data_IF_309481855593
#
_entry.id   IF_309481855593
#
_cell.length_a   1.000
_cell.length_b   1.000
_cell.length_c   1.000
_cell.angle_alpha   90.00
_cell.angle_beta   90.00
_cell.angle_gamma   90.00
#
_symmetry.space_group_name_H-M   'P 1'
#
loop_
_entity.id
_entity.type
_entity.pdbx_description
1 polymer ?
#
# COMPACT_ATOMS: atom_id res chain seq x y z
N UNK A 1 -16.71 7.59 6.41
CA UNK A 1 -16.98 6.85 7.42
C UNK A 1 -16.27 6.80 8.85
N UNK A 2 -16.65 6.05 9.94
CA UNK A 2 -16.24 7.03 10.92
C UNK A 2 -15.48 5.64 11.49
N UNK A 3 -14.10 6.19 12.16
CA UNK A 3 -13.20 4.92 12.10
C UNK A 3 -12.96 5.22 13.52
N UNK A 4 -12.37 4.61 14.63
CA UNK A 4 -11.43 5.18 15.85
C UNK A 4 -10.31 5.55 15.65
N UNK A 5 -10.01 7.04 15.78
CA UNK A 5 -8.93 7.62 15.52
C UNK A 5 -7.80 7.07 16.25
N UNK A 6 -8.07 6.84 16.99
CA UNK A 6 -6.95 6.04 18.58
C UNK A 6 -6.56 4.98 18.14
N UNK A 7 -6.72 4.22 17.39
CA UNK A 7 -6.46 2.55 16.61
C UNK A 7 -4.90 2.65 16.12
N UNK A 8 -3.93 2.10 15.92
CA UNK A 8 -2.75 2.24 15.15
C UNK A 8 -3.09 0.95 14.23
N UNK A 9 -3.72 0.78 13.53
CA UNK A 9 -4.63 -0.05 12.48
C UNK A 9 -4.14 0.17 11.23
N UNK A 10 -4.10 -1.13 9.87
CA UNK A 10 -3.93 -1.26 8.65
C UNK A 10 -5.53 -0.62 8.05
N UNK A 11 -6.65 0.00 8.62
CA UNK A 11 -7.63 0.48 8.69
C UNK A 11 -7.48 2.05 8.57
N UNK A 12 -6.75 2.35 9.57
CA UNK A 12 -6.13 3.79 10.05
C UNK A 12 -5.01 4.24 9.12
N UNK A 13 -4.07 3.37 8.66
CA UNK A 13 -3.23 3.46 7.57
C UNK A 13 -4.16 3.90 6.20
N UNK A 14 -4.79 2.54 5.34
CA UNK A 14 -5.71 3.22 4.51
C UNK A 14 -6.54 4.43 4.99
N UNK A 15 -6.87 4.53 5.35
CA UNK A 15 -8.18 5.85 5.67
C UNK A 15 -7.01 7.49 5.92
N UNK A 16 -5.87 7.17 6.33
CA UNK A 16 -4.93 8.89 6.17
C UNK A 16 -4.44 8.16 5.06
N UNK A 17 -3.37 7.47 4.36
CA UNK A 17 -3.26 7.10 2.58
C UNK A 17 -4.48 8.25 2.08
N UNK A 18 -5.52 7.40 1.69
CA UNK A 18 -7.04 8.07 1.24
C UNK A 18 -7.23 9.55 1.49
N UNK A 19 -7.05 10.34 2.39
CA UNK A 19 -7.07 11.37 2.56
C UNK A 19 -5.78 12.37 2.60
N UNK A 20 -4.43 11.57 2.11
CA UNK A 20 -3.64 12.48 1.45
C UNK A 20 -4.17 13.68 0.10
N UNK A 21 -5.03 12.67 -0.85
CA UNK A 21 -5.66 13.42 -1.73
C UNK A 21 -6.23 14.42 -1.39
N UNK A 22 -6.08 15.99 -2.35
CA UNK A 22 -6.78 16.87 -2.40
C UNK A 22 -6.25 18.08 -1.00
N UNK A 23 -4.84 17.36 -0.82
CA UNK A 23 -4.21 18.72 -0.37
C UNK A 23 -4.69 18.41 1.62
N UNK A 24 -5.01 17.26 1.51
CA UNK A 24 -5.54 16.73 2.98
C UNK A 24 -6.43 17.49 3.86
N UNK A 25 -7.48 17.94 2.97
CA UNK A 25 -8.41 18.65 3.51
C UNK A 25 -9.80 18.37 4.21
N UNK A 26 -9.58 16.91 3.66
CA UNK A 26 -10.46 15.86 4.67
C UNK A 26 -12.15 15.79 3.52
N UNK A 27 -11.90 16.35 2.58
CA UNK A 27 -12.51 15.85 1.24
C UNK A 27 -12.29 15.47 -0.01
N UNK A 28 -12.55 14.56 -0.43
CA UNK A 28 -12.31 13.71 -1.71
C UNK A 28 -12.98 13.49 -3.05
N UNK A 29 -13.30 14.11 -3.76
CA UNK A 29 -14.30 13.73 -5.01
C UNK A 29 -14.49 12.04 -5.58
N UNK A 30 -15.83 12.26 -5.31
CA UNK A 30 -15.78 10.63 -5.80
C UNK A 30 -15.58 10.42 -7.65
N UNK A 31 -14.97 9.39 -7.92
CA UNK A 31 -15.31 9.38 -9.67
C UNK A 31 -16.17 9.08 -9.92
N UNK A 32 -16.47 9.79 -11.12
CA UNK A 32 -17.58 9.56 -12.35
C UNK A 32 -18.50 8.20 -12.23
N UNK A 33 -17.96 6.78 -12.43
CA UNK A 33 -18.57 6.17 -12.19
C UNK A 33 -19.22 5.61 -10.78
N UNK A 34 -18.99 6.27 -10.01
CA UNK A 34 -19.77 6.55 -8.58
C UNK A 34 -20.70 7.31 -8.47
N UNK A 35 -20.55 8.44 -9.15
CA UNK A 35 -21.41 9.70 -9.38
C UNK A 35 -22.75 9.25 -10.20
N UNK A 36 -22.02 9.19 -11.14
CA UNK A 36 -23.32 8.58 -12.55
C UNK A 36 -23.36 6.95 -12.45
N UNK A 37 -23.64 6.29 -11.11
CA UNK A 37 -24.24 4.78 -11.27
C UNK A 37 -25.07 3.84 -12.10
N UNK A 38 -26.40 4.89 -11.85
CA UNK A 38 -27.16 4.23 -12.96
C UNK A 38 -26.92 4.45 -14.50
N UNK A 39 -26.10 5.11 -14.95
CA UNK A 39 -25.46 4.65 -16.50
C UNK A 39 -24.33 4.54 -16.57
N UNK A 40 -23.59 4.03 -15.75
CA UNK A 40 -21.95 3.58 -15.53
C UNK A 40 -22.20 1.59 -15.31
N UNK A 41 -23.78 1.55 -15.00
CA UNK A 41 -24.16 0.12 -14.09
C UNK A 41 -23.01 -0.30 -13.05
N UNK A 42 -22.65 1.02 -12.54
CA UNK A 42 -21.80 0.11 -11.36
C UNK A 42 -22.11 -0.59 -10.21
N UNK A 43 -21.58 -1.62 -9.96
CA UNK A 43 -21.45 -2.86 -9.11
C UNK A 43 -20.26 -2.97 -8.41
N UNK A 44 -19.92 -2.41 -6.97
CA UNK A 44 -18.68 -2.90 -5.91
C UNK A 44 -18.30 -4.04 -6.07
N UNK A 45 -19.22 -4.95 -5.89
CA UNK A 45 -19.40 -6.10 -5.14
C UNK A 45 -18.57 -7.16 -6.76
N UNK A 46 -19.29 -7.35 -7.49
CA UNK A 46 -18.37 -8.03 -8.70
C UNK A 46 -17.48 -7.00 -9.94
N UNK A 47 -17.53 -5.55 -9.15
CA UNK A 47 -16.86 -4.88 -10.60
C UNK A 47 -17.58 -4.69 -11.73
N UNK A 48 -18.89 -4.93 -11.47
CA UNK A 48 -19.63 -4.94 -13.13
C UNK A 48 -19.54 -3.30 -13.35
N UNK A 49 -19.58 -2.71 -14.39
CA UNK A 49 -19.26 -1.23 -15.08
C UNK A 49 -19.66 -1.19 -16.65
N UNK A 50 -19.93 -0.69 -17.01
CA UNK A 50 -20.01 -0.28 -18.81
C UNK A 50 -18.83 0.55 -18.81
N UNK A 51 -17.79 1.19 -18.20
CA UNK A 51 -16.79 1.92 -18.09
C UNK A 51 -15.61 1.89 -17.69
N UNK A 52 -14.77 1.24 -18.89
CA UNK A 52 -13.61 0.98 -18.49
C UNK A 52 -12.25 1.83 -18.40
N UNK A 53 -11.38 1.62 -17.22
CA UNK A 53 -10.14 2.60 -16.90
C UNK A 53 -9.16 2.14 -16.52
N UNK A 54 -9.24 0.44 -16.76
CA UNK A 54 -7.82 -0.62 -16.68
C UNK A 54 -6.60 0.77 -17.07
N UNK A 55 -5.65 0.00 -15.37
CA UNK A 55 -4.28 0.44 -15.78
C UNK A 55 -3.65 -0.71 -15.42
N UNK A 56 -2.57 -0.23 -15.83
CA UNK A 56 -1.50 -1.31 -15.50
C UNK A 56 -0.02 -0.64 -14.69
N UNK A 57 -0.35 -0.97 -13.60
CA UNK A 57 0.64 0.06 -12.59
C UNK A 57 2.32 -1.07 -12.17
N UNK A 58 2.97 -1.38 -12.91
CA UNK A 58 4.47 -1.42 -13.28
C UNK A 58 5.70 -0.71 -11.85
N UNK A 59 5.77 -1.58 -10.62
CA UNK A 59 6.50 -1.07 -9.46
C UNK A 59 8.02 -2.11 -9.59
N UNK A 60 8.61 -1.38 -9.42
CA UNK A 60 10.05 -2.17 -9.17
C UNK A 60 10.95 -1.87 -7.75
N UNK A 61 10.59 -2.97 -6.84
CA UNK A 61 11.26 -2.80 -5.26
C UNK A 61 12.53 -2.91 -5.44
N UNK A 62 13.48 -1.86 -5.38
CA UNK A 62 14.71 -1.80 -5.44
C UNK A 62 15.42 -2.24 -4.31
N UNK A 63 15.40 -1.28 -3.35
CA UNK A 63 16.32 -1.23 -2.09
C UNK A 63 15.76 -0.77 -0.78
N UNK A 64 16.09 -1.23 0.58
CA UNK A 64 15.53 -0.43 1.60
C UNK A 64 17.26 0.49 1.96
N UNK A 65 16.42 1.18 3.07
CA UNK A 65 17.91 2.25 3.67
C UNK A 65 17.46 2.67 5.56
N UNK A 66 17.95 2.07 6.15
CA UNK A 66 18.23 2.19 7.32
C UNK A 66 17.17 2.00 8.10
N UNK A 67 16.69 0.94 8.39
CA UNK A 67 15.55 0.42 8.07
C UNK A 67 15.44 0.12 10.18
N UNK A 68 14.29 0.71 10.23
CA UNK A 68 14.29 0.77 11.95
C UNK A 68 14.23 -0.62 12.74
N UNK A 69 14.86 -1.02 14.08
CA UNK A 69 14.54 -2.07 14.88
C UNK A 69 13.29 -1.28 15.44
N UNK A 70 12.36 -2.47 15.79
CA UNK A 70 10.99 -1.89 16.62
C UNK A 70 11.20 -2.59 18.18
N UNK A 71 12.31 -3.51 18.25
CA UNK A 71 12.61 -3.86 19.53
C UNK A 71 14.44 -3.75 19.57
N UNK A 72 14.83 -2.74 20.54
CA UNK A 72 16.08 -2.73 20.71
C UNK A 72 17.10 -3.59 21.40
N UNK A 73 16.05 -4.54 22.12
CA UNK A 73 16.34 -5.48 22.75
C UNK A 73 17.02 -7.18 22.36
N UNK A 74 16.49 -7.43 21.06
CA UNK A 74 16.93 -8.13 20.27
C UNK A 74 18.08 -8.06 19.78
N UNK A 75 18.95 -9.08 19.88
CA UNK A 75 20.28 -8.75 19.53
C UNK A 75 19.93 -9.07 17.80
N UNK A 76 19.31 -9.82 17.48
CA UNK A 76 18.83 -10.40 15.76
C UNK A 76 18.82 -8.98 15.06
N UNK A 77 19.39 -9.42 14.10
CA UNK A 77 19.85 -8.17 13.02
C UNK A 77 18.30 -8.64 11.63
N UNK A 78 17.31 -7.71 11.33
CA UNK A 78 16.22 -7.78 10.70
C UNK A 78 16.28 -8.68 9.15
N UNK A 79 15.96 -9.17 9.08
CA UNK A 79 15.40 -10.32 7.93
C UNK A 79 14.18 -9.25 6.93
N UNK A 80 14.66 -8.11 6.47
CA UNK A 80 13.47 -7.65 5.81
C UNK A 80 13.05 -7.83 4.51
N UNK A 81 11.45 -8.08 4.08
CA UNK A 81 10.82 -8.27 3.31
C UNK A 81 10.04 -7.42 2.93
N UNK A 82 9.41 -6.70 2.44
CA UNK A 82 8.49 -5.78 1.78
C UNK A 82 7.27 -6.63 0.70
N UNK A 83 6.11 -6.25 1.23
CA UNK A 83 4.46 -6.58 0.54
C UNK A 83 4.14 -5.21 0.08
N UNK A 84 3.71 -5.65 -1.19
CA UNK A 84 2.93 -4.71 -2.01
C UNK A 84 1.23 -5.04 -2.37
N UNK A 85 0.88 -3.83 -2.24
CA UNK A 85 -0.86 -4.60 -2.02
C UNK A 85 -1.66 -3.72 -2.30
N UNK A 86 -2.68 -3.61 -3.00
CA UNK A 86 -3.52 -3.01 -3.46
C UNK A 86 -5.14 -3.20 -2.73
N UNK A 87 -5.58 -1.63 -2.05
CA UNK A 87 -7.04 -1.46 -1.92
C UNK A 87 -7.60 -0.66 -2.34
N UNK A 88 -9.11 -1.41 -2.18
CA UNK A 88 -10.51 -0.38 -2.76
C UNK A 88 -11.20 -1.66 -3.02
N UNK A 89 -11.57 -1.96 -4.62
CA UNK A 89 -12.59 -2.23 -5.19
C UNK A 89 -12.33 -4.63 -5.25
N UNK A 90 -12.77 -5.40 -4.67
CA UNK A 90 -12.39 -6.67 -4.49
C UNK A 90 -11.48 -6.94 -5.40
N UNK A 91 -12.40 -6.93 -6.88
CA UNK A 91 -11.93 -7.32 -7.95
C UNK A 91 -9.90 -6.90 -8.04
N UNK A 92 -9.67 -5.66 -7.64
CA UNK A 92 -8.48 -4.99 -7.92
C UNK A 92 -7.19 -5.26 -7.05
N UNK A 93 -7.69 -6.13 -5.82
CA UNK A 93 -7.28 -6.60 -4.66
C UNK A 93 -6.59 -7.41 -4.74
N UNK A 94 -5.00 -7.04 -4.88
CA UNK A 94 -3.74 -8.19 -4.62
C UNK A 94 -2.59 -7.82 -3.54
N UNK A 95 -2.26 -8.50 -3.41
CA UNK A 95 -0.75 -8.70 -2.98
C UNK A 95 0.16 -9.56 -3.25
N UNK A 96 1.59 -9.04 -3.57
CA UNK A 96 2.61 -9.40 -3.67
C UNK A 96 3.63 -9.19 -2.95
N UNK A 97 4.63 -9.94 -2.74
CA UNK A 97 6.10 -9.68 -1.69
C UNK A 97 7.17 -10.26 -2.25
N UNK A 98 8.10 -9.47 -1.94
CA UNK A 98 9.60 -9.43 -2.07
C UNK A 98 10.15 -10.89 -1.62
N UNK A 99 10.97 -11.22 -1.64
CA UNK A 99 11.61 -12.71 -1.27
C UNK A 99 12.45 -11.65 0.13
N UNK A 100 13.10 -12.67 1.38
CA UNK A 100 13.53 -11.95 2.40
C UNK A 100 14.82 -11.91 2.04
N UNK A 101 15.31 -10.52 3.00
CA UNK A 101 16.63 -10.82 2.56
C UNK A 101 17.17 -10.78 4.68
N UNK A 102 18.17 -12.04 4.34
CA UNK A 102 18.40 -12.31 5.74
C UNK A 102 19.69 -11.30 6.00
N UNK A 103 19.32 -10.97 7.37
CA UNK A 103 20.60 -10.16 8.36
C UNK A 103 20.77 -9.03 7.52
N UNK A 104 20.02 -8.07 6.92
CA UNK A 104 20.10 -7.39 6.58
C UNK A 104 19.12 -5.80 6.75
N UNK A 105 18.56 -5.51 7.37
CA UNK A 105 18.30 -4.10 8.04
C UNK A 105 18.88 -2.53 7.61
N UNK A 106 20.27 -2.76 7.41
CA UNK A 106 20.94 -1.10 7.35
C UNK A 106 20.70 -1.27 5.43
N UNK A 107 20.97 -1.99 4.55
CA UNK A 107 20.73 -1.48 2.77
C UNK A 107 20.57 -2.64 2.07
N UNK A 108 19.13 -3.39 2.31
CA UNK A 108 18.50 -4.24 1.90
C UNK A 108 18.58 -4.44 0.53
N UNK A 109 18.93 -5.17 -0.48
CA UNK A 109 18.36 -5.43 -2.35
C UNK A 109 17.75 -5.95 -2.52
N UNK A 110 16.44 -5.73 -2.68
CA UNK A 110 15.49 -6.78 -3.80
C UNK A 110 15.29 -7.12 -5.27
N UNK A 111 15.21 -6.23 -5.67
CA UNK A 111 15.60 -5.28 -7.19
C UNK A 111 14.74 -6.65 -8.02
N UNK A 112 13.38 -6.24 -7.45
CA UNK A 112 11.99 -7.43 -7.58
C UNK A 112 11.05 -6.46 -8.10
N UNK A 113 10.53 -6.84 -9.60
CA UNK A 113 9.31 -5.86 -10.09
C UNK A 113 7.97 -6.61 -10.25
N UNK A 114 7.17 -6.23 -9.82
CA UNK A 114 5.79 -6.52 -9.72
C UNK A 114 4.84 -5.76 -10.38
N UNK A 115 3.78 -6.33 -11.24
CA UNK A 115 2.75 -6.33 -12.18
C UNK A 115 1.16 -5.87 -11.43
N UNK A 116 0.69 -4.73 -11.19
CA UNK A 116 -0.67 -4.86 -10.72
C UNK A 116 -1.60 -4.03 -11.97
N UNK A 117 -2.60 -4.83 -12.07
CA UNK A 117 -3.62 -4.58 -13.24
C UNK A 117 -4.80 -3.96 -12.32
N UNK A 118 -5.41 -2.85 -12.82
CA UNK A 118 -6.38 -2.39 -11.89
C UNK A 118 -7.39 -1.92 -12.88
N UNK A 119 -8.89 -2.04 -12.96
CA UNK A 119 -9.78 -1.65 -13.53
C UNK A 119 -10.21 -0.49 -12.78
N UNK A 120 -10.06 -0.09 -11.88
CA UNK A 120 -10.59 0.55 -11.22
C UNK A 120 -9.53 1.66 -10.39
N UNK A 121 -8.51 2.29 -10.62
CA UNK A 121 -7.56 2.97 -10.37
C UNK A 121 -7.59 4.45 -9.51
N UNK A 122 -8.61 5.04 -9.66
CA UNK A 122 -9.30 6.13 -8.96
C UNK A 122 -9.87 5.29 -7.25
N UNK A 123 -10.44 3.98 -7.39
CA UNK A 123 -10.47 4.10 -6.11
C UNK A 123 -9.21 2.94 -5.30
N UNK A 124 -8.27 2.93 -5.93
CA UNK A 124 -7.08 2.26 -5.63
C UNK A 124 -6.49 2.52 -4.81
N UNK A 125 -5.97 2.15 -3.25
CA UNK A 125 -4.69 2.41 -2.62
C UNK A 125 -3.78 1.64 -2.85
N UNK A 126 -2.54 2.02 -3.26
CA UNK A 126 -1.62 1.09 -3.17
C UNK A 126 -0.93 1.40 -1.52
N UNK A 127 -0.51 0.22 -1.12
CA UNK A 127 0.00 -0.20 0.11
C UNK A 127 1.08 -0.94 -0.04
N UNK A 128 2.66 -0.22 0.61
CA UNK A 128 3.39 -0.72 0.89
C UNK A 128 3.74 -1.01 2.55
N UNK A 129 4.47 -2.32 2.78
CA UNK A 129 4.67 -2.54 4.25
C UNK A 129 6.08 -3.12 3.95
N UNK A 130 7.21 -3.05 4.84
CA UNK A 130 8.41 -3.47 5.53
C UNK A 130 8.36 -4.37 6.91
N UNK A 131 8.32 -5.71 6.63
CA UNK A 131 8.45 -6.27 7.39
C UNK A 131 9.93 -7.28 7.63
N UNK A 132 9.73 -7.64 9.08
CA UNK A 132 10.66 -8.22 9.86
C UNK A 132 10.11 -9.81 9.78
N UNK A 133 11.09 -10.31 8.92
CA UNK A 133 10.47 -12.18 8.83
C UNK A 133 10.76 -12.89 9.98
N UNK A 134 10.11 -13.66 11.39
CA UNK A 134 10.49 -14.58 11.88
C UNK A 134 10.39 -15.90 11.55
N UNK A 135 11.28 -16.64 11.97
CA UNK A 135 11.02 -18.02 11.83
C UNK A 135 10.34 -18.52 12.92
N UNK A 136 10.26 -18.47 13.97
CA UNK A 136 9.81 -18.81 15.25
C UNK A 136 8.61 -17.77 16.00
N UNK A 137 7.98 -16.63 15.40
CA UNK A 137 6.95 -15.57 16.03
C UNK A 137 6.59 -15.07 15.05
N UNK A 138 5.93 -14.09 15.37
CA UNK A 138 5.34 -13.40 14.13
C UNK A 138 5.90 -12.02 13.43
N UNK A 139 5.77 -12.35 12.00
CA UNK A 139 6.54 -10.96 11.47
C UNK A 139 6.25 -9.72 11.78
N UNK A 140 7.10 -9.19 12.14
CA UNK A 140 7.00 -7.35 12.95
C UNK A 140 6.74 -6.59 11.99
N UNK A 141 5.97 -5.99 11.46
CA UNK A 141 5.80 -4.89 11.19
C UNK A 141 6.98 -3.41 11.36
N UNK A 142 7.97 -3.27 10.67
CA UNK A 142 8.76 -2.33 10.84
C UNK A 142 8.29 -0.68 9.95
N UNK A 143 7.43 -1.01 9.52
CA UNK A 143 7.05 0.24 8.36
C UNK A 143 5.64 0.07 7.30
N UNK A 144 4.75 1.26 7.24
CA UNK A 144 4.17 1.54 6.38
C UNK A 144 4.10 2.48 5.29
N UNK A 145 3.77 2.64 3.86
CA UNK A 145 2.88 3.82 3.20
C UNK A 145 2.12 3.24 2.83
N UNK A 146 0.64 4.06 2.97
CA UNK A 146 0.10 3.98 1.78
C UNK A 146 -0.82 5.17 0.66
N UNK A 147 -0.71 5.23 -0.17
CA UNK A 147 -1.06 6.35 -1.57
C UNK A 147 -2.02 6.10 -2.08
N UNK A 148 -3.07 6.92 -2.64
CA UNK A 148 -4.01 6.70 -3.75
C UNK A 148 -3.07 6.09 -4.94
N UNK A 149 -3.48 5.33 -5.67
CA UNK A 149 -2.89 5.23 -6.75
C UNK A 149 -2.15 6.44 -8.05
N UNK A 150 -3.61 7.31 -8.23
CA UNK A 150 -3.57 8.42 -8.56
C UNK A 150 -2.47 9.54 -8.82
N UNK A 151 -2.26 9.34 -7.21
CA UNK A 151 -1.09 10.32 -6.53
C UNK A 151 0.17 9.90 -6.71
N UNK A 152 0.95 8.48 -7.25
CA UNK A 152 1.71 7.75 -7.38
C UNK A 152 2.12 8.40 -8.47
N UNK A 153 3.86 8.63 -8.43
CA UNK A 153 4.45 9.59 -9.34
C UNK A 153 5.32 8.39 -10.14
N UNK A 154 5.33 8.27 -11.39
CA UNK A 154 6.44 7.36 -12.22
C UNK A 154 8.04 7.98 -11.83
N UNK A 155 8.72 7.06 -11.94
CA UNK A 155 10.43 7.03 -12.24
C UNK A 155 10.72 6.36 -10.46
N UNK A 156 12.06 7.00 -10.29
CA UNK A 156 13.10 6.80 -9.07
C UNK A 156 12.39 7.42 -8.07
N UNK A 157 11.75 6.59 -7.13
CA UNK A 157 11.04 7.30 -6.01
C UNK A 157 11.38 6.60 -4.93
N UNK A 158 11.19 7.83 -3.59
CA UNK A 158 11.96 7.49 -2.28
C UNK A 158 10.32 7.19 -1.30
N UNK A 159 10.35 6.06 -0.64
CA UNK A 159 8.93 5.78 -0.13
C UNK A 159 9.20 6.23 1.24
N UNK A 160 8.89 7.38 2.02
CA UNK A 160 8.89 7.70 3.18
C UNK A 160 8.07 6.92 4.09
N UNK A 161 8.80 6.46 5.19
CA UNK A 161 8.04 6.12 6.30
C UNK A 161 7.14 6.76 6.83
N UNK A 162 5.56 6.87 6.76
CA UNK A 162 4.96 7.16 8.22
C UNK A 162 4.71 6.50 9.05
N UNK A 163 5.51 6.97 10.39
CA UNK A 163 5.78 6.27 11.80
C UNK A 163 4.33 5.70 12.30
N UNK A 164 4.15 4.71 13.30
CA UNK A 164 3.71 4.77 14.29
C UNK A 164 3.92 5.73 15.23
N UNK A 165 3.08 6.76 15.46
CA UNK A 165 3.16 7.72 16.87
C UNK A 165 2.81 6.81 17.73
#
# INVERSE_FOLDING_TARGET
>A
VALNYQTSDDMMALYNGKFLANGSCGYILKPDYLIKAQETEFNPWNGQTNFDCTQILTIKIISGQFLPRLNSKSKDILDPYVNVSTHGIPCDHRIQKTKVIHNNGFDPIWNETFQFTMRFPQMCLIYFSVIDYDLMSHDDRIAYFCSPVTMIQSGNRKVMKMGNS
#
